data_IF_577477408958
#
_entry.id   IF_577477408958
#
_cell.length_a   1.000
_cell.length_b   1.000
_cell.length_c   1.000
_cell.angle_alpha   90.00
_cell.angle_beta   90.00
_cell.angle_gamma   90.00
#
_symmetry.space_group_name_H-M   'P 1'
#
loop_
_entity.id
_entity.type
_entity.pdbx_description
1 polymer ?
#
# COMPACT_ATOMS: atom_id res chain seq x y z
N UNK A 1 -4.77 -8.30 13.85
CA UNK A 1 -5.83 -8.31 13.00
C UNK A 1 -7.18 -7.70 13.46
N UNK A 2 -7.62 -6.79 12.43
CA UNK A 2 -8.69 -5.93 12.18
C UNK A 2 -9.17 -5.53 11.04
N UNK A 3 -10.59 -6.11 10.52
CA UNK A 3 -11.41 -5.73 9.43
C UNK A 3 -11.83 -5.07 9.39
N UNK A 4 -12.10 -3.78 8.78
CA UNK A 4 -13.23 -2.58 8.25
C UNK A 4 -13.19 -2.26 6.83
N UNK A 5 -14.42 -1.73 6.92
CA UNK A 5 -15.09 -1.48 5.21
C UNK A 5 -14.73 -0.14 4.94
N UNK A 6 -14.32 0.24 4.15
CA UNK A 6 -13.88 1.82 3.63
C UNK A 6 -15.08 2.37 3.29
N UNK A 7 -14.96 3.13 3.80
CA UNK A 7 -16.51 4.15 3.24
C UNK A 7 -16.93 4.24 2.04
N UNK A 8 -18.10 3.39 1.80
CA UNK A 8 -18.42 3.24 0.32
C UNK A 8 -17.33 2.21 -0.31
N UNK A 9 -16.65 1.61 -0.37
CA UNK A 9 -15.74 0.61 -1.08
C UNK A 9 -15.06 -0.96 -0.47
N UNK A 10 -14.79 -1.28 -1.00
CA UNK A 10 -14.58 -2.72 -0.56
C UNK A 10 -13.89 -3.05 0.73
N UNK A 11 -13.88 -4.33 1.49
CA UNK A 11 -13.46 -4.64 2.99
C UNK A 11 -12.12 -4.72 2.34
N UNK A 12 -11.40 -3.80 3.86
CA UNK A 12 -10.03 -3.63 4.22
C UNK A 12 -9.48 -4.43 4.91
N UNK A 13 -8.10 -5.27 5.10
CA UNK A 13 -7.90 -6.26 6.09
C UNK A 13 -6.40 -5.20 5.64
N UNK A 14 -6.74 -5.22 7.44
CA UNK A 14 -5.75 -4.42 8.03
C UNK A 14 -4.33 -5.56 9.60
N UNK A 15 -3.23 -5.72 9.18
CA UNK A 15 -2.69 -6.11 10.49
C UNK A 15 -1.51 -5.19 10.80
N UNK A 16 -2.03 -5.30 12.16
CA UNK A 16 -0.82 -4.29 12.98
C UNK A 16 0.13 -4.94 13.65
N UNK A 17 1.53 -4.97 13.70
CA UNK A 17 2.36 -5.32 14.39
C UNK A 17 3.27 -4.09 15.27
N UNK A 18 3.66 -4.60 16.12
CA UNK A 18 4.36 -3.69 17.07
C UNK A 18 5.79 -4.52 17.20
N UNK A 19 6.96 -3.34 17.19
CA UNK A 19 8.41 -3.69 16.90
C UNK A 19 8.91 -2.73 17.99
N UNK A 20 9.86 -3.25 18.75
CA UNK A 20 10.73 -1.85 19.85
C UNK A 20 10.71 -0.80 19.01
N UNK A 21 9.51 0.19 19.57
CA UNK A 21 9.60 1.77 19.52
C UNK A 21 9.10 2.14 18.27
N UNK A 22 8.08 1.47 17.81
CA UNK A 22 7.61 1.38 16.13
C UNK A 22 6.49 0.41 16.22
N UNK A 23 5.32 1.14 15.46
CA UNK A 23 4.22 -0.01 14.60
C UNK A 23 4.07 -0.50 13.24
N UNK A 24 4.12 -1.34 13.20
CA UNK A 24 3.68 -1.35 11.25
C UNK A 24 2.78 -2.41 10.91
N UNK A 25 2.15 -1.63 10.24
CA UNK A 25 0.86 -1.71 9.52
C UNK A 25 0.76 -2.22 8.20
N UNK A 26 0.30 -3.32 7.98
CA UNK A 26 -0.01 -4.00 6.54
C UNK A 26 -1.68 -4.17 6.19
N UNK A 27 -2.46 -3.21 5.65
CA UNK A 27 -3.17 -2.86 4.59
C UNK A 27 -3.40 -3.84 3.16
N UNK A 28 -4.78 -4.84 3.07
CA UNK A 28 -5.02 -5.12 2.34
C UNK A 28 -6.10 -4.56 1.38
N UNK A 29 -5.99 -4.24 0.03
CA UNK A 29 -7.26 -3.48 -0.41
C UNK A 29 -7.22 -4.26 -1.58
N UNK A 30 -8.82 -5.41 -1.77
CA UNK A 30 -9.54 -6.28 -2.94
C UNK A 30 -9.78 -5.60 -4.28
N UNK A 31 -8.84 -4.87 -4.30
CA UNK A 31 -8.55 -3.71 -5.73
C UNK A 31 -7.33 -3.51 -6.45
N UNK A 32 -6.93 -3.00 -7.71
CA UNK A 32 -5.63 -3.23 -8.07
C UNK A 32 -5.96 -1.05 -8.34
N UNK A 33 -4.69 -1.13 -8.22
CA UNK A 33 -3.94 0.13 -8.21
C UNK A 33 -3.98 0.77 -9.49
N UNK A 34 -4.49 2.02 -9.77
CA UNK A 34 -5.06 2.92 -11.36
C UNK A 34 -3.38 2.57 -11.75
N UNK A 35 -3.35 2.10 -13.19
CA UNK A 35 -1.81 2.75 -14.05
C UNK A 35 -1.60 3.85 -13.64
N UNK A 36 -2.49 4.96 -14.23
CA UNK A 36 -2.00 6.70 -13.70
C UNK A 36 -1.58 6.89 -12.58
N UNK A 37 -1.92 6.12 -11.24
CA UNK A 37 -1.76 6.53 -9.95
C UNK A 37 -0.12 7.21 -10.07
N UNK A 38 0.84 7.01 -10.46
CA UNK A 38 2.59 7.44 -10.01
C UNK A 38 2.59 8.75 -11.08
N UNK A 39 2.00 9.04 -11.47
CA UNK A 39 1.70 10.44 -12.60
C UNK A 39 1.06 11.31 -11.57
N UNK A 40 -0.01 10.67 -10.46
CA UNK A 40 -0.53 11.88 -9.88
C UNK A 40 -0.64 11.95 -8.44
N UNK A 41 0.89 11.44 -7.37
CA UNK A 41 1.06 11.67 -6.75
C UNK A 41 2.02 13.17 -6.94
N UNK A 42 1.50 13.19 -5.24
CA UNK A 42 2.57 14.93 -5.13
C UNK A 42 3.73 14.61 -4.61
N UNK A 43 4.16 13.75 -3.67
CA UNK A 43 5.10 13.12 -2.99
C UNK A 43 5.72 12.24 -4.41
N UNK A 44 6.74 12.37 -4.89
CA UNK A 44 7.25 11.55 -6.16
C UNK A 44 8.13 10.17 -4.95
N UNK A 45 7.62 8.80 -5.39
CA UNK A 45 8.18 7.74 -4.83
C UNK A 45 9.36 7.13 -5.74
N UNK A 46 10.11 6.87 -5.02
CA UNK A 46 11.27 5.60 -5.59
C UNK A 46 10.42 4.54 -5.62
N UNK A 47 10.63 3.93 -7.36
CA UNK A 47 10.30 3.08 -7.91
C UNK A 47 10.78 1.55 -7.64
N UNK A 48 10.45 0.56 -6.80
CA UNK A 48 11.50 -0.57 -7.03
C UNK A 48 10.73 -1.71 -7.36
N UNK A 49 11.57 -2.92 -7.43
CA UNK A 49 11.04 -4.06 -7.83
C UNK A 49 10.63 -5.23 -6.56
N UNK A 50 9.65 -5.73 -6.38
CA UNK A 50 9.50 -6.73 -5.18
C UNK A 50 9.24 -8.29 -6.32
N UNK A 51 10.85 -8.98 -5.77
CA UNK A 51 10.64 -10.07 -6.27
C UNK A 51 9.56 -11.21 -6.49
N UNK A 52 9.03 -11.52 -7.39
CA UNK A 52 7.89 -12.77 -7.30
C UNK A 52 6.50 -11.75 -7.80
N UNK A 53 6.90 -10.43 -7.58
CA UNK A 53 5.17 -9.70 -7.42
C UNK A 53 5.31 -8.59 -8.70
N UNK A 54 6.59 -7.95 -8.68
CA UNK A 54 6.54 -6.69 -9.49
C UNK A 54 6.61 -5.55 -9.31
N UNK A 55 5.99 -4.20 -10.10
CA UNK A 55 6.78 -3.02 -9.05
C UNK A 55 6.05 -2.28 -8.32
N UNK A 56 6.56 -1.51 -7.33
CA UNK A 56 6.22 -1.06 -6.00
C UNK A 56 6.59 0.29 -6.28
N UNK A 57 5.93 1.20 -5.16
CA UNK A 57 6.13 2.02 -4.95
C UNK A 57 6.22 2.83 -3.18
N UNK A 58 7.69 3.15 -3.61
CA UNK A 58 8.54 3.44 -2.25
C UNK A 58 8.49 4.80 -2.12
N UNK A 59 7.38 5.55 -0.64
CA UNK A 59 7.27 6.71 0.01
C UNK A 59 8.47 6.66 1.35
N UNK A 60 9.65 7.45 0.99
CA UNK A 60 10.10 7.63 2.30
C UNK A 60 9.77 8.57 3.31
N UNK A 61 8.60 9.44 3.31
CA UNK A 61 8.60 10.37 3.79
C UNK A 61 6.83 10.34 4.41
N UNK A 62 6.45 10.67 5.65
CA UNK A 62 5.04 10.69 5.97
C UNK A 62 4.82 11.92 5.13
N UNK A 63 3.13 11.71 4.47
CA UNK A 63 2.77 12.16 3.38
C UNK A 63 1.22 12.17 3.08
N UNK A 64 0.26 13.28 2.63
CA UNK A 64 -1.02 12.57 2.36
C UNK A 64 -1.13 11.62 0.75
N UNK A 65 -1.41 10.49 1.15
CA UNK A 65 -1.04 9.44 0.11
C UNK A 65 -2.67 9.38 -0.28
N UNK A 66 -2.91 9.88 -1.59
CA UNK A 66 -4.46 9.47 -2.34
C UNK A 66 -3.79 8.38 -3.18
N UNK A 67 -4.70 7.53 -3.68
CA UNK A 67 -4.28 6.67 -4.36
C UNK A 67 -5.79 5.58 -5.04
N UNK A 68 -5.98 5.71 -6.42
CA UNK A 68 -7.37 5.68 -7.06
C UNK A 68 -6.68 3.59 -7.38
N UNK A 69 -7.93 2.90 -7.46
CA UNK A 69 -7.77 1.52 -7.56
C UNK A 69 -9.35 1.21 -8.20
N UNK A 70 -8.87 0.15 -8.66
CA UNK A 70 -10.76 -0.47 -9.08
C UNK A 70 -10.65 -1.47 -9.30
N UNK A 71 -12.16 -1.96 -8.29
CA UNK A 71 -12.49 -3.16 -7.56
C UNK A 71 -12.63 -4.28 -8.36
N UNK A 72 -12.60 -5.44 -8.07
CA UNK A 72 -12.84 -6.71 -9.07
C UNK A 72 -14.41 -6.96 -9.39
N UNK A 73 -15.28 -5.76 -9.75
CA UNK A 73 -16.23 -5.28 -10.39
C UNK A 73 -15.99 -4.12 -11.27
N UNK A 74 -15.24 -3.70 -11.36
CA UNK A 74 -15.00 -2.46 -12.26
C UNK A 74 -14.99 -1.24 -11.90
N UNK A 75 -15.91 -1.14 -10.34
CA UNK A 75 -15.55 0.21 -9.97
C UNK A 75 -14.56 0.96 -9.70
N UNK A 76 -14.18 2.21 -9.91
CA UNK A 76 -13.62 3.15 -9.55
C UNK A 76 -13.95 3.67 -8.02
N UNK A 77 -12.46 3.46 -7.21
CA UNK A 77 -12.51 3.57 -6.16
C UNK A 77 -11.40 4.61 -5.69
N UNK A 78 -11.30 5.49 -4.76
CA UNK A 78 -9.97 6.01 -3.96
C UNK A 78 -9.96 6.43 -2.24
N UNK A 79 -8.70 5.92 -1.66
CA UNK A 79 -9.09 5.69 -1.04
C UNK A 79 -7.33 7.00 -0.67
N UNK A 80 -7.43 8.02 0.52
CA UNK A 80 -6.84 8.89 1.13
C UNK A 80 -6.03 8.61 2.41
N UNK A 81 -5.11 8.52 2.64
CA UNK A 81 -4.96 8.14 4.39
C UNK A 81 -3.24 9.45 4.36
N UNK A 82 -3.10 9.67 5.69
CA UNK A 82 -2.24 10.50 5.90
C UNK A 82 -1.71 9.46 6.66
N UNK A 83 0.18 8.84 6.28
CA UNK A 83 0.82 8.28 7.00
C UNK A 83 1.28 8.74 7.67
N UNK A 84 1.94 8.31 8.77
CA UNK A 84 2.78 8.91 10.16
C UNK A 84 3.90 8.19 9.77
N UNK A 85 4.41 7.14 8.80
CA UNK A 85 5.94 7.00 8.28
C UNK A 85 6.12 6.78 6.84
N UNK A 86 7.20 5.64 6.52
CA UNK A 86 7.54 5.59 5.48
C UNK A 86 6.76 4.85 5.08
N UNK A 87 5.90 4.33 3.61
CA UNK A 87 5.02 3.71 2.99
C UNK A 87 5.63 3.11 2.00
N UNK A 88 5.77 1.97 1.60
CA UNK A 88 5.37 1.08 0.30
C UNK A 88 4.30 0.39 -0.14
N UNK A 89 3.67 0.50 -1.22
CA UNK A 89 2.44 0.41 -1.64
C UNK A 89 2.64 -0.32 -3.27
N UNK A 90 2.14 -1.35 -3.05
CA UNK A 90 2.21 -2.15 -4.36
C UNK A 90 1.05 -2.99 -4.74
N UNK A 91 1.15 -4.20 -5.92
CA UNK A 91 -0.43 -4.54 -6.36
C UNK A 91 0.20 -6.07 -6.78
N UNK A 92 -1.08 -6.96 -5.80
CA UNK A 92 -0.41 -8.72 -6.15
C UNK A 92 -0.50 -9.15 -7.42
N UNK A 93 -0.30 -10.50 -8.29
CA UNK A 93 -0.75 -10.67 -9.23
C UNK A 93 -2.42 -11.22 -9.74
N UNK A 94 -2.67 -11.24 -8.35
CA UNK A 94 -4.37 -11.37 -8.35
C UNK A 94 -4.92 -10.10 -8.42
N UNK A 95 -4.46 -9.15 -8.36
CA UNK A 95 -5.11 -7.61 -8.56
C UNK A 95 -5.12 -7.26 -7.17
N UNK A 96 -4.68 -7.54 -5.83
CA UNK A 96 -4.96 -6.90 -4.77
C UNK A 96 -4.02 -6.33 -4.06
N UNK A 97 -4.38 -4.86 -3.96
CA UNK A 97 -3.30 -4.03 -3.78
C UNK A 97 -3.10 -4.07 -2.27
N UNK A 98 -1.52 -3.50 -2.29
CA UNK A 98 -0.78 -4.22 -0.25
C UNK A 98 -0.07 -2.87 0.13
N UNK A 99 -0.41 -2.47 1.37
CA UNK A 99 0.16 -1.01 1.54
C UNK A 99 0.87 -1.48 2.97
N UNK A 100 2.38 -1.20 3.03
CA UNK A 100 2.87 -1.75 4.08
C UNK A 100 3.56 0.26 4.98
N UNK A 101 3.16 0.30 5.70
CA UNK A 101 3.79 1.55 6.54
C UNK A 101 4.72 1.32 7.75
N UNK A 102 5.23 2.04 8.40
CA UNK A 102 6.20 1.76 9.62
C UNK A 102 7.66 1.58 9.68
N UNK A 103 7.77 0.75 8.50
CA UNK A 103 9.06 0.47 8.04
C UNK A 103 10.08 1.20 7.18
N UNK A 104 10.86 1.63 8.48
CA UNK A 104 12.05 3.00 7.58
C UNK A 104 13.03 2.42 6.45
N UNK A 105 13.75 1.44 6.74
CA UNK A 105 14.00 0.25 5.47
C UNK A 105 13.17 -0.04 4.14
N UNK A 106 13.64 0.51 3.19
CA UNK A 106 13.28 0.66 2.38
C UNK A 106 13.40 -0.78 1.45
N UNK A 107 14.95 -1.31 2.17
CA UNK A 107 14.98 -2.93 1.25
C UNK A 107 14.51 -4.19 2.26
N UNK A 108 14.05 -3.70 3.62
CA UNK A 108 13.00 -4.73 4.42
C UNK A 108 11.87 -4.50 3.89
N UNK A 109 11.38 -3.50 4.00
CA UNK A 109 10.00 -3.06 2.88
C UNK A 109 10.33 -4.13 1.79
N UNK A 110 10.61 -4.05 1.17
CA UNK A 110 10.68 -5.09 -0.07
C UNK A 110 10.61 -6.53 0.14
N UNK A 111 11.32 -6.66 1.50
CA UNK A 111 11.35 -8.27 1.69
C UNK A 111 10.52 -8.49 2.30
N UNK A 112 9.45 -7.60 2.96
CA UNK A 112 8.53 -8.38 3.50
C UNK A 112 7.14 -8.34 2.24
N UNK A 113 7.01 -7.23 1.63
CA UNK A 113 6.72 -7.74 0.17
C UNK A 113 6.90 -9.02 -0.52
N UNK A 114 8.01 -9.33 -0.97
CA UNK A 114 8.31 -10.68 -1.66
C UNK A 114 7.44 -11.69 -0.87
N UNK A 115 7.71 -11.55 0.54
CA UNK A 115 6.66 -12.61 1.00
C UNK A 115 5.52 -12.71 1.04
N UNK A 116 4.87 -11.90 0.73
CA UNK A 116 3.30 -11.91 0.26
C UNK A 116 2.53 -12.74 -0.91
#
# INVERSE_FOLDING_TARGET
MSVGEAPGGPRVVSLCWHEPGRTIRLDAFPARLDVGFGKTVREHPEYVEVAGVGPAYWFARPHLLTFPMTDGRGRAWTRSERTAGPTLLWTRPDGTTLRLEGEPSRDRAVEIAGST
#
